data_IF_244624880298
#
_entry.id   IF_244624880298
#
_cell.length_a   1.000
_cell.length_b   1.000
_cell.length_c   1.000
_cell.angle_alpha   90.00
_cell.angle_beta   90.00
_cell.angle_gamma   90.00
#
_symmetry.space_group_name_H-M   'P 1'
#
loop_
_entity.id
_entity.type
_entity.pdbx_description
1 polymer ?
#
# COMPACT_ATOMS: atom_id res chain seq x y z
N UNK A 1 6.91 -11.31 -10.10
CA UNK A 1 5.71 -10.32 -10.17
C UNK A 1 6.19 -8.54 -10.61
N UNK A 2 5.94 -8.54 -11.77
CA UNK A 2 6.81 -7.19 -12.06
C UNK A 2 5.75 -5.85 -11.77
N UNK A 3 5.45 -4.68 -12.00
CA UNK A 3 4.98 -3.57 -11.48
C UNK A 3 3.74 -3.61 -12.92
N UNK A 4 4.25 -4.15 -13.98
CA UNK A 4 3.14 -3.91 -14.89
C UNK A 4 2.21 -5.22 -14.55
N UNK A 5 2.50 -6.28 -14.28
CA UNK A 5 1.66 -7.39 -13.93
C UNK A 5 1.06 -7.24 -12.99
N UNK A 6 1.66 -6.59 -11.75
CA UNK A 6 0.63 -5.78 -10.53
C UNK A 6 -0.07 -5.07 -11.00
N UNK A 7 -0.18 -4.32 -11.66
CA UNK A 7 -1.02 -3.33 -12.46
C UNK A 7 -2.37 -3.49 -12.74
N UNK A 8 -1.94 -4.58 -13.62
CA UNK A 8 -3.08 -5.51 -13.90
C UNK A 8 -3.75 -6.69 -13.32
N UNK A 9 -3.05 -6.73 -12.19
CA UNK A 9 -3.74 -7.90 -11.32
C UNK A 9 -4.97 -6.76 -10.61
N UNK A 10 -4.30 -5.30 -10.10
CA UNK A 10 -5.12 -4.57 -9.55
C UNK A 10 -6.31 -4.38 -10.61
N UNK A 11 -5.95 -3.67 -11.56
CA UNK A 11 -7.55 -3.63 -12.85
C UNK A 11 -8.19 -5.11 -13.14
N UNK A 12 -7.84 -6.13 -13.18
CA UNK A 12 -8.89 -7.20 -12.70
C UNK A 12 -9.46 -7.18 -11.38
N UNK A 13 -9.22 -6.83 -10.04
CA UNK A 13 -9.55 -6.96 -8.88
C UNK A 13 -10.94 -6.25 -8.81
N UNK A 14 -10.46 -4.47 -9.20
CA UNK A 14 -11.67 -3.58 -9.48
C UNK A 14 -12.58 -4.03 -10.05
N UNK A 15 -12.24 -4.77 -11.95
CA UNK A 15 -13.39 -5.17 -12.23
C UNK A 15 -14.32 -6.13 -11.91
N UNK A 16 -13.50 -7.19 -10.43
CA UNK A 16 -14.05 -8.32 -10.21
C UNK A 16 -15.13 -7.59 -9.47
N UNK A 17 -14.56 -6.78 -8.31
CA UNK A 17 -15.38 -6.55 -7.03
C UNK A 17 -16.75 -5.19 -7.84
N UNK A 18 -16.48 -4.96 -9.30
CA UNK A 18 -17.24 -3.92 -9.80
C UNK A 18 -18.38 -5.00 -10.16
N UNK A 19 -17.97 -6.52 -10.66
CA UNK A 19 -19.17 -7.16 -11.06
C UNK A 19 -20.18 -7.93 -10.00
N UNK A 20 -19.56 -7.68 -9.03
CA UNK A 20 -20.64 -8.48 -7.56
C UNK A 20 -21.54 -7.60 -7.31
N UNK A 21 -22.23 -6.61 -8.06
CA UNK A 21 -23.40 -6.30 -8.48
C UNK A 21 -23.99 -5.87 -6.74
N UNK A 22 -23.63 -5.31 -6.02
CA UNK A 22 -23.69 -4.69 -5.16
C UNK A 22 -23.91 -3.19 -5.35
N UNK A 23 -24.95 -2.82 -4.98
CA UNK A 23 -24.93 -1.24 -5.95
C UNK A 23 -24.36 0.24 -5.21
N UNK A 24 -23.54 -0.36 -4.39
CA UNK A 24 -22.49 0.27 -4.20
C UNK A 24 -22.31 1.58 -4.99
N UNK A 25 -22.42 2.91 -4.31
CA UNK A 25 -22.01 4.08 -5.51
C UNK A 25 -20.23 4.26 -5.30
N UNK A 26 -19.94 4.73 -6.58
CA UNK A 26 -18.19 5.25 -6.37
C UNK A 26 -17.83 5.74 -5.22
N UNK A 27 -18.64 6.62 -4.35
CA UNK A 27 -18.89 7.18 -3.53
C UNK A 27 -18.18 6.20 -2.34
N UNK A 28 -19.30 5.55 -2.29
CA UNK A 28 -19.18 3.98 -0.98
C UNK A 28 -17.84 3.38 -1.49
N UNK A 29 -17.46 2.98 -2.96
CA UNK A 29 -16.32 2.49 -3.15
C UNK A 29 -15.25 3.09 -2.64
N UNK A 30 -14.70 4.40 -2.84
CA UNK A 30 -13.74 5.06 -2.09
C UNK A 30 -13.91 4.93 -0.90
N UNK A 31 -14.79 5.30 -0.06
CA UNK A 31 -15.03 4.91 1.39
C UNK A 31 -14.80 4.12 2.17
N UNK A 32 -15.44 2.77 1.41
CA UNK A 32 -14.77 1.26 1.59
C UNK A 32 -13.48 0.97 1.26
N UNK A 33 -12.81 1.36 0.14
CA UNK A 33 -10.65 1.39 -0.06
C UNK A 33 -10.60 1.78 1.22
N UNK A 34 -11.14 3.23 1.29
CA UNK A 34 -10.18 4.16 2.51
C UNK A 34 -10.20 3.54 3.90
N UNK A 35 -10.96 3.03 4.34
CA UNK A 35 -11.47 1.99 5.81
C UNK A 35 -10.35 0.67 5.38
N UNK A 36 -10.53 0.50 4.51
CA UNK A 36 -9.57 -0.92 4.97
C UNK A 36 -8.19 -0.55 4.42
N UNK A 37 -7.63 0.60 4.14
CA UNK A 37 -6.57 0.72 4.00
C UNK A 37 -5.90 1.04 5.55
N UNK A 38 -7.27 1.89 5.93
CA UNK A 38 -6.69 2.27 8.00
C UNK A 38 -6.40 0.65 7.85
N UNK A 39 -7.82 -0.30 7.88
CA UNK A 39 -7.59 -1.84 8.37
C UNK A 39 -5.74 -2.39 8.06
N UNK A 40 -5.72 -2.71 7.26
CA UNK A 40 -4.31 -3.51 6.24
C UNK A 40 -3.16 -2.68 6.87
N UNK A 41 -3.37 -1.18 7.48
CA UNK A 41 -2.04 -0.20 8.03
C UNK A 41 -2.04 -1.04 9.58
N UNK A 42 -3.32 -0.97 10.06
CA UNK A 42 -3.34 -1.59 11.68
C UNK A 42 -2.38 -2.55 11.62
N UNK A 43 -3.23 -3.72 10.93
CA UNK A 43 -2.36 -4.88 10.77
C UNK A 43 -0.96 -5.38 10.59
N UNK A 44 -0.48 -4.30 9.61
CA UNK A 44 1.05 -3.90 9.57
C UNK A 44 1.23 -3.12 10.54
N UNK A 45 1.13 -2.30 11.45
CA UNK A 45 1.63 -2.10 12.57
C UNK A 45 1.82 -2.95 13.45
N UNK A 46 0.99 -3.55 13.79
CA UNK A 46 1.21 -5.00 14.56
C UNK A 46 2.05 -6.29 14.56
N UNK A 47 2.08 -6.22 13.00
CA UNK A 47 3.16 -7.25 12.54
C UNK A 47 4.52 -6.40 12.72
N UNK A 48 4.73 -5.20 12.73
CA UNK A 48 5.88 -4.12 13.08
C UNK A 48 6.56 -4.21 14.35
N UNK A 49 5.40 -4.23 15.58
CA UNK A 49 5.43 -4.14 16.82
C UNK A 49 6.03 -5.52 17.26
N UNK A 50 5.03 -6.62 16.32
CA UNK A 50 5.59 -7.74 17.37
C UNK A 50 7.08 -8.11 16.56
N UNK A 51 7.15 -7.64 15.21
CA UNK A 51 9.03 -8.19 14.89
C UNK A 51 9.82 -7.25 15.83
N UNK A 52 9.67 -6.43 16.17
CA UNK A 52 10.38 -5.83 16.97
C UNK A 52 10.04 -6.38 18.58
N UNK A 53 9.60 -7.20 18.74
CA UNK A 53 9.73 -7.99 20.14
C UNK A 53 8.67 -7.06 21.21
N UNK A 54 7.96 -6.00 20.82
CA UNK A 54 6.50 -4.97 21.48
C UNK A 54 5.47 -5.81 21.75
N UNK A 55 5.67 -7.10 21.36
CA UNK A 55 4.14 -7.75 21.65
C UNK A 55 4.11 -8.75 23.19
N UNK A 56 2.64 -9.45 23.78
CA UNK A 56 2.94 -9.49 24.84
C UNK A 56 3.46 -11.01 24.56
N UNK A 57 4.17 -11.60 26.05
CA UNK A 57 4.64 -12.72 25.83
C UNK A 57 3.81 -14.19 25.37
N UNK A 58 2.52 -14.30 25.60
CA UNK A 58 1.79 -15.24 25.49
C UNK A 58 1.06 -14.79 23.92
N UNK A 59 1.33 -14.20 22.89
CA UNK A 59 1.40 -14.44 21.42
C UNK A 59 2.81 -14.65 20.83
N UNK A 60 4.01 -14.59 21.12
CA UNK A 60 5.46 -14.82 20.47
C UNK A 60 5.68 -16.26 19.83
N UNK A 61 5.08 -17.55 20.67
CA UNK A 61 5.19 -19.20 20.82
C UNK A 61 4.54 -19.42 19.08
N UNK A 62 3.71 -18.60 18.06
CA UNK A 62 2.82 -19.29 17.57
C UNK A 62 3.07 -18.42 15.94
N UNK A 63 3.57 -17.40 15.89
CA UNK A 63 3.98 -16.80 14.68
C UNK A 63 4.74 -17.36 13.73
N UNK A 64 3.85 -17.87 12.40
CA UNK A 64 4.70 -17.57 11.10
C UNK A 64 5.59 -16.26 10.79
N UNK A 65 6.66 -16.51 9.97
CA UNK A 65 7.62 -15.74 9.99
C UNK A 65 7.48 -14.94 8.58
N UNK A 66 6.40 -15.69 7.55
CA UNK A 66 5.96 -15.06 6.34
C UNK A 66 4.76 -13.58 6.03
N UNK A 67 3.91 -13.76 8.05
CA UNK A 67 3.05 -12.67 8.14
C UNK A 67 3.33 -10.77 7.83
N UNK A 68 4.59 -10.49 8.70
CA UNK A 68 5.07 -9.31 8.04
C UNK A 68 5.37 -8.90 6.35
N UNK A 69 5.63 -9.87 5.95
CA UNK A 69 5.67 -9.68 4.33
C UNK A 69 4.32 -9.53 3.68
N UNK A 70 3.39 -10.73 3.52
CA UNK A 70 2.27 -10.58 3.40
C UNK A 70 1.35 -8.54 3.66
N UNK A 71 1.76 -8.41 5.19
CA UNK A 71 0.61 -7.38 5.58
C UNK A 71 1.46 -6.16 4.76
N UNK A 72 2.90 -5.65 4.21
CA UNK A 72 3.31 -5.05 3.29
C UNK A 72 2.44 -4.97 2.08
N UNK A 73 2.07 -6.15 1.48
CA UNK A 73 1.54 -6.49 0.44
C UNK A 73 -0.26 -5.80 0.48
N UNK A 74 -0.70 -6.30 1.34
CA UNK A 74 -2.19 -5.98 1.60
C UNK A 74 -1.82 -4.50 1.48
N UNK A 75 -1.34 -3.76 2.53
CA UNK A 75 -1.44 -2.17 2.33
C UNK A 75 -0.87 -1.98 1.06
N UNK A 76 0.14 -2.50 -0.13
CA UNK A 76 0.05 -1.48 -1.33
C UNK A 76 -1.34 -2.11 -2.22
N UNK A 77 -1.44 -3.50 -2.15
CA UNK A 77 -2.74 -3.78 -2.85
C UNK A 77 -3.60 -2.71 -2.21
N UNK A 78 -4.55 -2.34 -1.25
CA UNK A 78 -5.42 -1.44 -1.19
C UNK A 78 -5.42 -0.12 -1.56
N UNK A 79 -3.88 0.18 -1.43
CA UNK A 79 -3.61 1.81 -1.95
C UNK A 79 -3.52 1.57 -3.06
N UNK A 80 -3.28 0.94 -3.88
CA UNK A 80 -3.33 0.71 -5.78
C UNK A 80 -4.68 0.90 -5.82
N UNK A 81 -5.45 -0.04 -5.30
CA UNK A 81 -7.18 -0.12 -5.55
C UNK A 81 -7.85 0.77 -5.29
N UNK A 82 -7.25 2.17 -4.20
CA UNK A 82 -8.00 2.98 -3.84
C UNK A 82 -7.22 4.34 -5.11
N UNK A 83 -6.19 4.19 -5.23
CA UNK A 83 -5.88 5.13 -6.49
C UNK A 83 -6.70 4.82 -7.43
N UNK A 84 -6.70 3.94 -8.24
CA UNK A 84 -7.57 3.15 -8.93
C UNK A 84 -9.39 3.31 -8.70
N UNK A 85 -9.61 3.44 -7.58
CA UNK A 85 -11.37 3.68 -7.81
C UNK A 85 -11.24 5.63 -7.46
N UNK A 86 -10.10 6.13 -7.19
CA UNK A 86 -10.39 7.45 -7.37
C UNK A 86 -10.02 8.13 -8.81
N UNK A 87 -9.40 7.40 -9.85
CA UNK A 87 -9.18 7.50 -11.15
C UNK A 87 -8.08 7.62 -11.62
N UNK A 88 -6.75 7.47 -9.92
CA UNK A 88 -5.49 8.07 -10.27
C UNK A 88 -4.51 7.53 -11.26
N UNK A 89 -3.80 7.90 -12.10
CA UNK A 89 -2.77 7.07 -12.07
C UNK A 89 -1.73 7.11 -11.32
N UNK A 90 -1.32 5.71 -10.91
CA UNK A 90 -0.32 6.33 -9.39
C UNK A 90 1.01 5.52 -10.19
N UNK A 91 1.00 5.09 -10.97
CA UNK A 91 2.40 4.88 -11.80
C UNK A 91 2.87 6.19 -12.46
N UNK A 92 2.22 7.27 -13.28
CA UNK A 92 2.32 8.43 -13.50
C UNK A 92 2.95 8.97 -12.24
N UNK A 93 2.16 9.06 -11.42
CA UNK A 93 2.34 9.76 -9.60
C UNK A 93 3.56 9.25 -9.43
N UNK A 94 3.96 7.95 -9.52
CA UNK A 94 5.41 7.35 -8.45
C UNK A 94 6.38 7.99 -9.63
N UNK A 95 6.70 7.97 -10.72
CA UNK A 95 7.45 8.12 -11.60
C UNK A 95 8.04 9.84 -11.05
N UNK A 96 7.08 10.85 -11.32
CA UNK A 96 6.48 12.00 -10.97
C UNK A 96 7.67 12.06 -9.58
N UNK A 97 6.72 11.36 -8.55
CA UNK A 97 7.49 11.99 -7.41
C UNK A 97 8.93 10.91 -7.25
N UNK A 98 9.77 10.34 -7.64
CA UNK A 98 10.47 9.21 -7.44
C UNK A 98 11.78 10.50 -8.42
N UNK A 99 11.32 11.04 -9.22
CA UNK A 99 12.49 11.85 -10.11
C UNK A 99 12.80 13.51 -8.78
N UNK A 100 11.02 13.94 -8.77
CA UNK A 100 11.86 15.16 -7.62
C UNK A 100 12.27 14.69 -6.20
N UNK A 101 12.16 13.44 -5.80
CA UNK A 101 12.85 12.83 -4.86
C UNK A 101 14.85 12.99 -4.99
N UNK A 102 14.61 11.95 -6.31
CA UNK A 102 16.17 12.57 -6.83
C UNK A 102 16.97 13.62 -7.09
N UNK A 103 16.29 14.50 -7.89
CA UNK A 103 16.44 16.05 -8.21
C UNK A 103 16.53 16.62 -6.47
N UNK A 104 15.71 16.29 -5.71
CA UNK A 104 16.68 16.79 -4.63
C UNK A 104 17.97 16.80 -3.66
N UNK A 105 17.94 15.50 -4.18
CA UNK A 105 19.22 14.82 -3.44
C UNK A 105 20.19 15.24 -4.14
N UNK A 106 20.53 15.15 -5.26
CA UNK A 106 21.32 15.50 -6.00
C UNK A 106 21.65 17.17 -6.09
N UNK A 107 20.48 17.64 -5.59
CA UNK A 107 20.87 19.24 -5.32
C UNK A 107 21.03 19.49 -3.59
N UNK A 108 21.12 18.43 -2.51
CA UNK A 108 21.58 18.44 -1.97
C UNK A 108 23.38 17.79 -1.67
N UNK A 109 23.45 16.92 -2.32
CA UNK A 109 24.61 16.57 -2.57
C UNK A 109 25.80 17.33 -3.36
N UNK A 110 25.25 18.29 -4.21
CA UNK A 110 25.97 19.38 -4.92
C UNK A 110 26.32 20.44 -4.17
N UNK A 111 25.03 21.08 -3.46
CA UNK A 111 24.73 22.31 -2.16
C UNK A 111 25.98 22.10 -0.73
N UNK A 112 26.89 20.46 -0.80
CA UNK A 112 27.19 20.33 0.41
C UNK A 112 26.72 20.23 2.05
N UNK A 113 25.53 20.52 1.14
CA UNK A 113 24.47 20.01 2.86
C UNK A 113 23.86 18.96 2.98
N UNK A 114 25.24 18.51 3.57
CA UNK A 114 24.94 17.02 4.08
C UNK A 114 24.91 17.35 5.66
N UNK A 115 24.11 18.09 6.07
CA UNK A 115 23.34 18.16 7.72
C UNK A 115 23.22 16.50 8.41
#
# INVERSE_FOLDING_TARGET
MTLEEFQKFIDEQDAFFRSLGKSASERERVLARTVKLSEELGELCDEVLASQGFQRAGKMETRDQNGLGDEFADVAIVTFLLAKSMNVDIMAALDRKVKKIKEKHNKQLESGSVA
#
